data_IF_027967334491
#
_entry.id   IF_027967334491
#
_cell.length_a   1.000
_cell.length_b   1.000
_cell.length_c   1.000
_cell.angle_alpha   90.00
_cell.angle_beta   90.00
_cell.angle_gamma   90.00
#
_symmetry.space_group_name_H-M   'P 1'
#
loop_
_entity.id
_entity.type
_entity.pdbx_description
1 polymer ?
#
# COMPACT_ATOMS: atom_id res chain seq x y z
N UNK A 1 -21.11 -63.12 -45.20
CA UNK A 1 -22.65 -61.83 -45.30
C UNK A 1 -22.10 -60.99 -44.27
N UNK A 2 -22.02 -60.06 -43.62
CA UNK A 2 -22.03 -59.36 -42.78
C UNK A 2 -23.13 -58.55 -42.50
N UNK A 3 -23.88 -58.75 -41.01
CA UNK A 3 -25.28 -57.89 -40.96
C UNK A 3 -24.89 -56.14 -40.15
N UNK A 4 -25.37 -55.23 -41.19
CA UNK A 4 -25.16 -53.80 -41.06
C UNK A 4 -26.16 -53.66 -39.61
N UNK A 5 -26.16 -53.51 -38.69
CA UNK A 5 -26.99 -52.49 -37.93
C UNK A 5 -27.20 -51.26 -37.69
N UNK A 6 -28.05 -50.48 -38.17
CA UNK A 6 -28.58 -49.18 -38.08
C UNK A 6 -28.44 -48.29 -36.93
N UNK A 7 -27.96 -47.33 -37.36
CA UNK A 7 -27.87 -46.22 -35.83
C UNK A 7 -29.07 -45.42 -35.63
N UNK A 8 -29.22 -45.18 -34.36
CA UNK A 8 -30.26 -44.58 -34.17
C UNK A 8 -30.28 -42.88 -34.44
N UNK A 9 -31.49 -42.28 -34.94
CA UNK A 9 -31.65 -40.85 -35.24
C UNK A 9 -31.53 -39.88 -34.14
N UNK A 10 -30.69 -39.00 -33.89
CA UNK A 10 -30.92 -38.01 -32.89
C UNK A 10 -32.01 -37.49 -33.48
N UNK A 11 -32.77 -37.00 -32.39
CA UNK A 11 -34.37 -36.04 -32.00
C UNK A 11 -33.76 -35.13 -32.09
N UNK A 12 -34.36 -33.64 -32.30
CA UNK A 12 -34.30 -32.21 -32.28
C UNK A 12 -34.80 -31.76 -30.89
N UNK A 13 -34.90 -31.15 -30.37
CA UNK A 13 -35.07 -30.77 -28.91
C UNK A 13 -36.36 -29.02 -29.78
N UNK A 14 -37.71 -29.25 -29.96
CA UNK A 14 -38.92 -28.65 -29.84
C UNK A 14 -38.42 -27.14 -29.06
N UNK A 15 -38.59 -26.25 -29.82
CA UNK A 15 -38.23 -25.10 -29.20
C UNK A 15 -39.96 -24.04 -28.91
N UNK A 16 -40.79 -24.65 -27.49
CA UNK A 16 -41.47 -24.30 -27.36
C UNK A 16 -41.99 -25.21 -25.41
N UNK A 17 -41.32 -24.10 -24.67
CA UNK A 17 -42.08 -23.75 -22.87
C UNK A 17 -41.19 -23.00 -22.65
N UNK A 18 -42.86 -21.96 -22.53
CA UNK A 18 -42.52 -21.09 -21.40
C UNK A 18 -42.99 -21.78 -20.04
N UNK A 19 -41.89 -21.36 -19.12
CA UNK A 19 -41.98 -21.72 -17.84
C UNK A 19 -41.15 -20.98 -16.82
N UNK A 20 -41.82 -20.22 -15.91
CA UNK A 20 -40.92 -19.65 -14.85
C UNK A 20 -40.45 -18.63 -15.14
N UNK A 21 -41.01 -17.16 -14.63
CA UNK A 21 -39.59 -16.25 -14.60
C UNK A 21 -39.34 -16.18 -13.55
N UNK A 22 -37.93 -16.23 -13.46
CA UNK A 22 -37.04 -16.68 -12.28
C UNK A 22 -37.46 -14.98 -11.84
N UNK A 23 -37.62 -14.86 -10.32
CA UNK A 23 -37.35 -13.31 -10.09
C UNK A 23 -35.41 -13.01 -10.15
N UNK A 24 -35.92 -11.35 -10.64
CA UNK A 24 -34.01 -11.02 -10.95
C UNK A 24 -33.61 -10.87 -9.61
N UNK A 25 -32.40 -11.45 -9.03
CA UNK A 25 -31.55 -11.81 -7.98
C UNK A 25 -31.29 -10.40 -8.03
N UNK A 26 -31.66 -9.03 -7.93
CA UNK A 26 -31.18 -7.90 -7.80
C UNK A 26 -29.73 -8.24 -6.67
N UNK A 27 -28.45 -8.85 -7.05
CA UNK A 27 -27.49 -9.26 -6.63
C UNK A 27 -26.75 -8.04 -6.05
N UNK A 28 -26.70 -7.25 -5.38
CA UNK A 28 -26.05 -6.92 -4.18
C UNK A 28 -24.68 -6.58 -5.13
N UNK A 29 -24.92 -5.29 -5.98
CA UNK A 29 -23.93 -4.32 -6.82
C UNK A 29 -23.43 -3.84 -6.10
N UNK A 30 -21.89 -4.05 -5.12
CA UNK A 30 -21.17 -3.80 -4.21
C UNK A 30 -21.25 -2.19 -4.89
N UNK A 31 -21.84 -1.18 -3.43
CA UNK A 31 -22.11 -0.03 -3.85
C UNK A 31 -20.97 1.04 -4.24
N UNK A 32 -20.33 1.18 -5.58
CA UNK A 32 -19.39 1.86 -5.54
C UNK A 32 -18.64 2.88 -4.43
N UNK A 33 -17.86 2.97 -4.13
CA UNK A 33 -17.19 4.15 -3.36
C UNK A 33 -17.50 5.40 -3.44
N UNK A 34 -18.23 6.53 -3.17
CA UNK A 34 -18.60 7.24 -3.31
C UNK A 34 -17.58 8.49 -3.98
N UNK A 35 -16.41 8.25 -4.26
CA UNK A 35 -15.48 9.14 -4.83
C UNK A 35 -14.10 8.19 -5.30
N UNK A 36 -13.87 8.45 -6.65
CA UNK A 36 -12.27 8.32 -6.62
C UNK A 36 -12.16 10.07 -7.15
N UNK A 37 -11.70 10.89 -6.06
CA UNK A 37 -11.88 12.31 -6.40
C UNK A 37 -10.13 12.29 -7.49
N UNK A 38 -9.74 11.86 -8.52
CA UNK A 38 -8.80 12.33 -9.06
C UNK A 38 -7.79 13.56 -8.75
N UNK A 39 -7.20 13.51 -8.52
CA UNK A 39 -6.03 15.27 -8.48
C UNK A 39 -6.23 15.99 -9.57
N UNK A 40 -7.43 17.31 -9.06
CA UNK A 40 -8.12 18.34 -10.12
C UNK A 40 -8.60 18.87 -8.99
N UNK A 41 -9.36 20.51 -10.08
CA UNK A 41 -10.59 20.94 -9.28
C UNK A 41 -11.72 20.30 -9.43
N UNK A 42 -12.84 20.06 -8.75
CA UNK A 42 -13.98 20.06 -8.51
C UNK A 42 -14.52 19.82 -10.10
N UNK A 43 -14.90 18.62 -10.94
CA UNK A 43 -14.67 19.22 -12.49
C UNK A 43 -13.97 18.93 -13.31
N UNK A 44 -12.73 18.77 -12.64
CA UNK A 44 -11.93 19.10 -13.95
C UNK A 44 -11.44 17.58 -14.01
N UNK A 45 -11.31 16.78 -15.10
CA UNK A 45 -11.36 15.69 -15.41
C UNK A 45 -9.88 15.15 -15.69
N UNK A 46 -8.51 14.88 -15.52
CA UNK A 46 -7.48 14.23 -16.19
C UNK A 46 -7.92 13.18 -17.27
N UNK A 47 -7.04 13.54 -18.70
CA UNK A 47 -7.08 13.04 -19.93
C UNK A 47 -6.34 11.73 -19.10
N UNK A 48 -5.34 11.57 -18.99
CA UNK A 48 -4.27 10.47 -18.44
C UNK A 48 -4.37 10.06 -16.95
N UNK A 49 -3.97 8.94 -17.13
CA UNK A 49 -4.52 8.11 -15.48
C UNK A 49 -2.69 8.74 -15.27
N UNK A 50 -2.70 9.79 -13.81
CA UNK A 50 -1.06 9.78 -12.81
C UNK A 50 -0.28 9.03 -12.46
N UNK A 51 -0.74 7.34 -12.39
CA UNK A 51 -0.16 6.25 -12.21
C UNK A 51 0.69 5.68 -13.24
N UNK A 52 -0.09 5.48 -14.41
CA UNK A 52 0.24 4.45 -15.88
C UNK A 52 0.43 5.61 -17.24
N UNK A 53 -0.01 7.18 -17.03
CA UNK A 53 -0.45 7.55 -18.16
C UNK A 53 -1.18 7.47 -19.00
N UNK A 54 -2.05 6.30 -19.18
CA UNK A 54 -2.76 5.84 -20.03
C UNK A 54 -4.07 7.19 -20.39
N UNK A 55 -4.71 6.94 -21.30
CA UNK A 55 -5.58 7.42 -21.42
C UNK A 55 -7.05 7.29 -20.86
N UNK A 56 -7.88 8.27 -20.47
CA UNK A 56 -8.85 7.33 -19.91
C UNK A 56 -9.86 8.16 -20.48
N UNK A 57 -11.49 7.78 -20.18
CA UNK A 57 -12.53 8.10 -20.23
C UNK A 57 -12.97 7.72 -18.98
N UNK A 58 -13.90 8.89 -19.44
CA UNK A 58 -15.25 8.40 -17.94
C UNK A 58 -16.26 7.84 -18.19
N UNK A 59 -17.03 7.21 -17.42
CA UNK A 59 -17.73 5.90 -17.15
C UNK A 59 -19.39 7.41 -17.43
N UNK A 60 -20.20 6.44 -18.35
CA UNK A 60 -21.68 7.44 -18.51
C UNK A 60 -22.05 6.81 -17.53
N UNK A 61 -23.03 7.74 -16.71
CA UNK A 61 -23.27 8.01 -15.23
C UNK A 61 -23.09 7.22 -14.32
N UNK A 62 -21.70 7.36 -14.09
CA UNK A 62 -20.63 7.32 -12.71
C UNK A 62 -19.77 8.93 -12.29
N UNK A 63 -20.50 9.48 -12.09
CA UNK A 63 -19.73 10.93 -11.71
C UNK A 63 -18.61 10.27 -10.62
N UNK A 64 -17.71 10.85 -10.96
CA UNK A 64 -16.32 10.76 -10.51
C UNK A 64 -15.47 9.25 -10.84
N UNK A 65 -16.06 8.93 -11.97
CA UNK A 65 -15.45 7.26 -12.23
C UNK A 65 -14.80 7.40 -13.68
N UNK A 66 -13.38 6.50 -14.08
CA UNK A 66 -12.80 6.95 -15.57
C UNK A 66 -12.65 5.42 -15.32
N UNK A 67 -12.17 4.63 -16.79
CA UNK A 67 -11.73 3.57 -16.78
C UNK A 67 -10.56 3.71 -18.18
N UNK A 68 -9.80 3.37 -18.43
CA UNK A 68 -8.36 3.34 -19.37
C UNK A 68 -9.43 2.96 -20.68
N UNK A 69 -8.77 3.85 -21.64
CA UNK A 69 -9.12 3.83 -23.28
C UNK A 69 -8.57 2.20 -23.54
N UNK A 70 -7.35 2.08 -23.21
CA UNK A 70 -6.53 0.91 -23.22
C UNK A 70 -7.00 0.06 -22.60
N UNK A 71 -6.98 -1.54 -23.37
CA UNK A 71 -6.97 -2.40 -22.30
C UNK A 71 -5.65 -2.85 -21.75
N UNK A 72 -5.03 -2.72 -22.19
CA UNK A 72 -3.32 -2.99 -21.64
C UNK A 72 -3.32 -1.93 -20.35
N UNK A 73 -3.50 -0.46 -20.20
CA UNK A 73 -3.55 -0.30 -19.53
C UNK A 73 -3.94 0.11 -18.06
N UNK A 74 -5.87 -0.83 -18.51
CA UNK A 74 -6.63 -0.90 -17.47
C UNK A 74 -5.88 -2.18 -17.11
N UNK A 75 -5.74 -3.18 -17.40
CA UNK A 75 -4.96 -4.47 -17.16
C UNK A 75 -3.96 -4.12 -16.03
N UNK A 76 -3.47 -3.19 -16.15
CA UNK A 76 -2.29 -2.86 -15.53
C UNK A 76 -2.19 -1.02 -14.52
N UNK A 77 -3.40 -1.00 -14.08
CA UNK A 77 -3.39 0.02 -13.65
C UNK A 77 -4.30 0.06 -12.47
N UNK A 78 -4.25 -0.08 -10.97
CA UNK A 78 -4.41 -0.25 -10.11
C UNK A 78 -6.02 0.87 -10.12
N UNK A 79 -5.81 1.87 -9.74
CA UNK A 79 -7.21 3.26 -9.67
C UNK A 79 -8.77 2.46 -10.31
N UNK A 80 -8.35 1.88 -11.44
CA UNK A 80 -8.89 1.79 -12.85
C UNK A 80 -9.49 0.05 -12.69
N UNK A 81 -8.91 -0.54 -11.99
CA UNK A 81 -9.06 -2.48 -12.16
C UNK A 81 -8.98 -2.84 -11.29
N UNK A 82 -10.13 -3.49 -10.46
CA UNK A 82 -10.36 -3.98 -9.37
C UNK A 82 -9.17 -5.27 -9.18
N UNK A 83 -9.33 -6.20 -10.17
CA UNK A 83 -8.47 -7.87 -9.85
C UNK A 83 -7.29 -7.11 -9.70
N UNK A 84 -6.46 -6.04 -10.37
CA UNK A 84 -4.97 -5.72 -10.23
C UNK A 84 -4.65 -5.89 -8.99
N UNK A 85 -3.49 -7.06 -8.87
CA UNK A 85 -2.67 -6.47 -7.98
C UNK A 85 -1.12 -6.36 -8.70
N UNK A 86 -0.61 -4.95 -8.14
CA UNK A 86 0.61 -4.46 -8.73
C UNK A 86 1.39 -4.72 -8.71
N UNK A 87 2.86 -4.70 -9.49
CA UNK A 87 3.96 -5.53 -9.78
C UNK A 87 4.90 -4.75 -9.03
N UNK A 88 6.09 -5.35 -8.64
CA UNK A 88 7.09 -4.98 -7.36
C UNK A 88 7.95 -3.92 -8.14
N UNK A 89 8.52 -2.73 -7.47
CA UNK A 89 9.48 -2.23 -8.12
C UNK A 89 10.84 -3.47 -8.12
N UNK A 90 11.32 -3.14 -9.67
CA UNK A 90 12.35 -4.24 -9.68
C UNK A 90 13.88 -3.38 -9.20
N UNK A 91 14.72 -4.14 -9.06
CA UNK A 91 16.19 -3.82 -9.17
C UNK A 91 17.08 -4.82 -10.40
N UNK A 92 17.32 -4.60 -11.36
CA UNK A 92 18.27 -5.04 -12.45
C UNK A 92 19.79 -4.79 -12.37
N UNK A 93 20.13 -4.45 -11.45
CA UNK A 93 21.48 -3.97 -11.04
C UNK A 93 22.66 -5.26 -11.14
N UNK A 94 23.20 -5.76 -12.17
CA UNK A 94 24.79 -6.12 -11.41
C UNK A 94 25.53 -6.34 -10.28
N UNK A 95 25.04 -7.52 -8.93
CA UNK A 95 26.03 -7.00 -7.67
C UNK A 95 27.53 -6.43 -8.06
N UNK A 96 27.90 -5.44 -7.57
CA UNK A 96 28.84 -4.40 -7.30
C UNK A 96 29.55 -4.05 -5.70
N UNK A 97 30.16 -5.29 -5.34
CA UNK A 97 30.14 -5.44 -4.01
C UNK A 97 31.03 -3.89 -3.25
N UNK A 98 31.75 -3.54 -3.75
CA UNK A 98 32.58 -2.02 -3.50
C UNK A 98 31.58 -0.79 -3.30
N UNK A 99 30.62 -1.06 -4.41
CA UNK A 99 29.82 0.16 -4.86
C UNK A 99 28.66 -0.50 -3.32
N UNK A 100 28.24 -1.45 -3.51
CA UNK A 100 27.30 -1.64 -2.42
C UNK A 100 27.91 -1.39 -1.33
N UNK A 101 28.96 -1.59 -0.24
CA UNK A 101 29.38 -1.30 0.92
C UNK A 101 29.05 0.52 1.08
N UNK A 102 29.78 1.19 0.39
CA UNK A 102 30.16 3.20 0.01
C UNK A 102 29.07 3.18 0.40
N UNK A 103 27.58 2.35 -0.48
CA UNK A 103 26.59 3.28 -0.82
C UNK A 103 25.56 2.88 0.81
N UNK A 104 26.04 1.54 1.35
CA UNK A 104 25.31 1.25 2.68
C UNK A 104 25.81 1.85 3.83
N UNK A 105 27.55 2.27 3.97
CA UNK A 105 27.29 3.00 4.49
C UNK A 105 27.20 3.98 5.04
N UNK A 106 27.35 4.79 3.87
CA UNK A 106 26.97 6.23 3.26
C UNK A 106 24.92 6.26 4.27
N UNK A 107 24.47 5.50 3.48
CA UNK A 107 22.94 5.11 4.28
C UNK A 107 22.81 5.14 5.83
N UNK A 108 23.88 4.11 6.34
CA UNK A 108 24.02 4.21 7.38
C UNK A 108 23.98 5.37 8.40
N UNK A 109 25.06 5.98 7.85
CA UNK A 109 25.72 7.72 8.51
C UNK A 109 24.43 8.39 8.56
N UNK A 110 23.72 8.69 7.89
CA UNK A 110 22.36 9.13 7.52
C UNK A 110 21.28 8.40 7.90
N UNK A 111 21.00 7.17 8.21
CA UNK A 111 19.41 6.53 8.44
C UNK A 111 18.91 7.34 9.68
N UNK A 112 19.14 8.31 10.33
CA UNK A 112 18.15 9.00 10.99
C UNK A 112 17.25 9.79 10.25
N UNK A 113 17.73 10.68 9.45
CA UNK A 113 17.26 11.34 8.06
C UNK A 113 16.45 10.21 7.33
N UNK A 114 17.18 9.42 6.66
CA UNK A 114 15.78 8.61 6.22
C UNK A 114 14.83 8.10 6.59
N UNK A 115 14.92 7.72 7.98
CA UNK A 115 14.32 7.03 8.74
C UNK A 115 12.50 8.25 9.36
N UNK A 116 13.40 9.11 9.11
CA UNK A 116 12.35 11.15 9.66
C UNK A 116 11.53 10.90 8.71
N UNK A 117 12.04 10.94 6.88
CA UNK A 117 11.54 11.17 5.77
C UNK A 117 10.46 10.03 5.65
N UNK A 118 10.61 8.89 5.88
CA UNK A 118 9.62 7.71 5.46
C UNK A 118 8.70 8.12 6.65
N UNK A 119 8.67 8.54 8.04
CA UNK A 119 7.69 8.81 8.59
C UNK A 119 7.04 10.26 8.38
N UNK A 120 7.34 11.21 7.88
CA UNK A 120 7.01 11.83 7.20
C UNK A 120 5.34 11.63 6.14
N UNK A 121 5.94 10.86 5.68
CA UNK A 121 5.50 9.96 4.40
C UNK A 121 4.11 9.34 4.97
N UNK A 122 4.74 8.71 5.78
CA UNK A 122 3.95 7.16 6.78
C UNK A 122 4.18 7.84 8.43
N UNK A 123 3.52 8.35 9.05
CA UNK A 123 3.84 8.57 10.59
C UNK A 123 3.27 7.41 11.08
N UNK A 124 2.60 5.89 11.14
CA UNK A 124 2.98 4.32 11.54
C UNK A 124 4.12 3.85 11.25
N UNK A 125 5.00 4.15 10.70
CA UNK A 125 6.25 3.39 10.51
C UNK A 125 7.10 3.49 11.82
N UNK A 126 7.18 2.17 12.20
CA UNK A 126 8.09 1.93 13.11
C UNK A 126 9.34 1.55 12.85
N UNK A 127 10.17 1.57 13.57
CA UNK A 127 12.04 1.56 13.51
C UNK A 127 12.15 -0.15 12.79
N UNK A 128 11.67 -0.97 13.51
CA UNK A 128 11.12 -2.95 13.13
C UNK A 128 11.29 -2.89 11.98
N UNK A 129 9.91 -1.96 11.33
CA UNK A 129 9.74 -2.27 9.83
C UNK A 129 10.67 -1.50 9.03
N UNK A 130 11.33 -0.40 9.36
CA UNK A 130 12.09 0.36 9.13
C UNK A 130 13.24 -0.60 8.41
N UNK A 131 13.57 -1.24 9.99
CA UNK A 131 14.97 -2.29 9.58
C UNK A 131 14.46 -3.67 8.42
N UNK A 132 13.54 -3.82 8.71
CA UNK A 132 13.02 -5.25 7.55
C UNK A 132 12.98 -4.12 6.60
N UNK A 133 12.37 -3.34 6.00
CA UNK A 133 13.03 -2.65 4.58
C UNK A 133 14.16 -2.67 4.07
N UNK A 134 15.31 -2.25 5.07
CA UNK A 134 16.50 -2.00 4.85
C UNK A 134 17.28 -3.55 4.66
N UNK A 135 16.59 -4.64 5.19
CA UNK A 135 16.89 -6.19 5.31
C UNK A 135 16.53 -6.72 3.52
N UNK A 136 15.18 -5.84 3.01
CA UNK A 136 14.81 -6.09 1.83
C UNK A 136 15.81 -5.77 0.41
N UNK A 137 16.05 -4.39 0.92
CA UNK A 137 17.17 -3.73 0.12
C UNK A 137 18.22 -4.48 -0.05
N UNK A 138 19.22 -4.68 1.33
CA UNK A 138 19.89 -5.75 1.39
C UNK A 138 19.87 -7.00 0.38
N UNK A 139 19.13 -7.39 0.30
CA UNK A 139 19.19 -8.65 -0.60
C UNK A 139 18.41 -8.38 -1.97
N UNK A 140 17.99 -7.44 -2.44
CA UNK A 140 17.39 -7.24 -3.61
C UNK A 140 18.79 -6.41 -3.97
N UNK A 141 20.02 -5.98 -4.03
CA UNK A 141 21.08 -5.29 -4.20
C UNK A 141 21.00 -4.05 -4.82
N UNK A 142 19.99 -3.45 -3.68
CA UNK A 142 19.73 -2.03 -4.22
C UNK A 142 20.90 -1.19 -4.34
N UNK A 143 22.01 -1.69 -2.91
CA UNK A 143 23.21 -0.80 -2.62
C UNK A 143 23.72 -1.13 -3.72
N UNK A 144 24.06 -1.85 -4.72
CA UNK A 144 25.08 -2.15 -5.57
C UNK A 144 24.74 -1.32 -7.02
N UNK A 145 23.33 -0.14 -7.24
CA UNK A 145 23.04 0.76 -7.57
C UNK A 145 24.14 1.73 -8.00
N UNK A 146 25.05 1.99 -9.05
CA UNK A 146 26.17 3.07 -8.87
C UNK A 146 25.04 4.50 -8.85
N UNK A 147 24.25 4.68 -9.47
CA UNK A 147 23.69 5.93 -9.39
C UNK A 147 22.46 6.58 -8.31
N UNK A 148 22.65 5.23 -7.27
CA UNK A 148 22.16 5.28 -6.59
C UNK A 148 22.13 6.63 -5.58
N UNK A 149 20.96 7.77 -5.31
CA UNK A 149 21.04 8.78 -4.59
C UNK A 149 20.55 9.36 -3.11
N UNK A 150 20.86 9.66 -2.42
CA UNK A 150 20.40 9.48 -0.84
C UNK A 150 18.86 10.36 -1.02
N UNK A 151 18.72 11.49 -1.56
CA UNK A 151 17.78 12.00 -1.34
C UNK A 151 16.60 11.65 -2.20
N UNK A 152 16.61 10.21 -2.94
CA UNK A 152 15.35 9.31 -3.81
C UNK A 152 15.00 8.08 -2.30
N UNK A 153 16.61 7.63 -1.54
CA UNK A 153 16.58 6.66 -1.12
C UNK A 153 15.10 6.31 0.44
N UNK A 154 14.70 7.62 0.52
CA UNK A 154 13.36 7.55 1.75
C UNK A 154 12.67 6.96 0.80
N UNK A 155 12.18 7.60 -0.57
CA UNK A 155 10.83 7.11 -1.43
C UNK A 155 11.42 5.47 -2.18
N UNK A 156 12.47 5.38 -2.33
CA UNK A 156 12.85 3.97 -3.01
C UNK A 156 12.12 2.72 -1.88
N UNK A 157 12.52 3.30 -0.38
CA UNK A 157 12.66 2.30 0.83
C UNK A 157 11.08 1.94 0.62
N UNK A 158 10.18 3.15 0.66
CA UNK A 158 8.37 3.43 0.82
C UNK A 158 7.98 2.36 -0.20
N UNK A 159 8.14 2.27 -1.48
CA UNK A 159 8.06 2.05 -2.45
C UNK A 159 8.35 0.42 -2.14
N UNK A 160 9.89 0.06 -2.09
CA UNK A 160 10.21 -1.40 -1.59
C UNK A 160 9.62 -2.20 -0.80
N UNK A 161 8.97 -1.10 0.34
CA UNK A 161 8.11 -1.96 1.49
C UNK A 161 6.83 -2.48 1.26
N UNK A 162 6.29 -2.33 -0.14
CA UNK A 162 5.29 -3.26 -0.02
C UNK A 162 3.53 -2.83 0.32
N UNK A 163 3.10 -3.14 1.05
CA UNK A 163 1.79 -3.55 1.30
C UNK A 163 2.71 -3.26 2.94
N UNK A 164 1.61 -1.94 3.22
CA UNK A 164 1.90 -1.21 4.71
C UNK A 164 0.88 -1.84 5.61
N UNK A 165 0.79 -2.40 6.54
CA UNK A 165 -0.55 -2.27 7.42
C UNK A 165 -0.66 -1.18 8.53
N UNK A 166 -1.58 -0.57 8.35
CA UNK A 166 -1.97 0.38 9.38
C UNK A 166 -2.07 0.30 10.64
N UNK A 167 -1.16 -0.11 11.82
CA UNK A 167 -2.17 -0.03 13.39
C UNK A 167 -3.47 0.10 13.58
N UNK A 168 -4.45 -0.37 14.17
CA UNK A 168 -5.49 0.68 15.00
C UNK A 168 -5.07 1.33 15.99
N UNK A 169 -5.60 2.39 15.83
CA UNK A 169 -5.17 3.34 17.29
C UNK A 169 -5.41 2.53 18.75
N UNK A 170 -6.65 1.77 17.99
CA UNK A 170 -7.13 1.54 19.00
C UNK A 170 -6.73 -0.04 20.22
N UNK A 171 -5.35 -0.55 19.52
CA UNK A 171 -4.71 -1.51 19.88
C UNK A 171 -3.50 -1.03 20.86
N UNK A 172 -3.02 0.01 20.62
CA UNK A 172 -1.94 0.49 21.47
C UNK A 172 -2.18 1.15 23.33
N UNK A 173 -3.70 1.14 23.64
CA UNK A 173 -3.67 2.00 24.63
C UNK A 173 -4.08 0.17 25.46
N UNK A 174 -4.30 -0.57 24.77
CA UNK A 174 -4.78 -1.98 25.46
C UNK A 174 -3.61 -2.30 26.04
N UNK A 175 -2.12 -2.77 25.35
CA UNK A 175 -0.75 -3.43 26.01
C UNK A 175 -0.06 -2.40 27.09
N UNK A 176 -0.59 -1.40 27.62
CA UNK A 176 -0.04 -0.18 28.62
C UNK A 176 -0.47 -0.22 29.78
N UNK A 177 -1.44 -1.48 30.40
CA UNK A 177 -2.12 -1.61 31.73
C UNK A 177 -2.02 -2.79 32.13
N UNK A 178 -1.24 -3.01 32.29
CA UNK A 178 -1.45 -4.52 33.31
C UNK A 178 -0.43 -4.62 34.27
N UNK A 179 0.13 -3.34 35.18
CA UNK A 179 0.17 -3.71 36.37
C UNK A 179 -0.21 -2.93 37.40
N UNK A 180 -0.66 -3.40 38.85
CA UNK A 180 -1.06 -3.41 40.42
C UNK A 180 -2.49 -2.46 40.66
N UNK A 181 -2.95 -2.93 41.31
CA UNK A 181 -3.78 -2.42 42.21
C UNK A 181 -4.95 -2.81 43.37
N UNK A 182 -4.41 -3.57 44.26
CA UNK A 182 -6.08 -4.64 45.14
C UNK A 182 -7.11 -4.21 45.58
N UNK A 183 -8.02 -4.55 45.95
CA UNK A 183 -8.98 -5.03 46.43
C UNK A 183 -9.24 -4.04 47.58
N UNK A 184 -10.56 -3.64 47.65
CA UNK A 184 -11.40 -3.58 49.13
C UNK A 184 -12.65 -3.62 49.04
N UNK A 185 -13.43 -3.71 49.79
CA UNK A 185 -14.89 -3.73 49.57
C UNK A 185 -15.69 -2.61 50.32
N UNK A 186 -17.12 -2.76 49.41
CA UNK A 186 -18.22 -1.60 50.47
C UNK A 186 -19.64 -1.90 49.89
N UNK A 187 -20.52 -1.81 50.49
CA UNK A 187 -22.07 -2.37 50.20
C UNK A 187 -22.80 -1.02 50.16
N UNK A 188 -23.93 -1.09 49.25
CA UNK A 188 -24.82 -0.48 49.30
C UNK A 188 -26.26 -0.29 48.22
N UNK A 189 -27.17 -1.08 47.97
CA UNK A 189 -28.30 -1.21 46.96
C UNK A 189 -29.07 -0.09 47.93
N UNK A 190 -30.89 -0.38 47.23
CA UNK A 190 -30.69 0.32 45.71
C UNK A 190 -31.98 1.19 46.17
N UNK A 191 -31.55 2.29 44.87
CA UNK A 191 -32.35 2.95 44.29
C UNK A 191 -33.00 2.97 43.16
N UNK A 192 -34.61 2.67 43.23
CA UNK A 192 -35.45 2.27 41.83
C UNK A 192 -35.19 3.71 40.60
N UNK A 193 -34.89 3.45 39.72
CA UNK A 193 -35.29 4.60 38.35
C UNK A 193 -35.38 3.74 37.14
N UNK A 194 -36.45 3.77 36.03
CA UNK A 194 -36.56 2.84 35.07
C UNK A 194 -35.95 3.71 34.21
N UNK A 195 -35.66 2.37 32.95
CA UNK A 195 -34.23 3.09 31.98
C UNK A 195 -35.38 3.34 30.83
N UNK A 196 -35.04 4.90 30.58
CA UNK A 196 -35.84 5.86 29.25
C UNK A 196 -34.67 4.62 28.20
N UNK A 197 -35.39 4.43 26.75
CA UNK A 197 -34.86 3.79 25.86
C UNK A 197 -33.75 4.53 25.54
N UNK A 198 -32.94 4.71 25.79
CA UNK A 198 -31.57 5.95 24.94
C UNK A 198 -31.37 4.13 24.28
N UNK A 199 -31.35 4.96 22.62
CA UNK A 199 -30.54 3.76 21.20
C UNK A 199 -29.24 4.19 21.77
N UNK A 200 -28.05 3.13 21.87
CA UNK A 200 -26.98 3.52 22.16
C UNK A 200 -26.49 3.83 19.99
N UNK A 201 -26.56 5.22 20.07
CA UNK A 201 -26.02 5.83 18.93
C UNK A 201 -24.26 5.81 19.42
N UNK A 202 -24.16 4.70 19.11
CA UNK A 202 -21.89 4.52 19.22
C UNK A 202 -22.25 3.12 18.36
N UNK A 203 -22.49 3.04 17.54
CA UNK A 203 -21.70 2.56 16.23
C UNK A 203 -20.26 3.21 16.26
N UNK A 204 -19.48 2.17 17.01
CA UNK A 204 -18.03 2.06 17.28
C UNK A 204 -17.65 1.70 16.26
N UNK A 205 -17.57 2.45 14.73
CA UNK A 205 -16.84 1.87 13.71
C UNK A 205 -15.77 1.08 14.05
N UNK A 206 -16.10 -0.08 14.01
CA UNK A 206 -14.96 -1.41 14.07
C UNK A 206 -13.24 -0.88 13.22
N UNK A 207 -12.45 -0.90 14.30
CA UNK A 207 -11.42 -0.41 13.48
C UNK A 207 -10.92 -0.82 12.70
N UNK A 208 -10.85 -0.09 11.55
CA UNK A 208 -11.30 -0.38 9.89
C UNK A 208 -9.59 -0.43 9.80
N UNK A 209 -8.74 -2.05 9.65
CA UNK A 209 -7.54 -1.89 9.44
C UNK A 209 -7.69 -1.43 7.64
N UNK A 210 -6.49 -0.40 7.72
CA UNK A 210 -6.01 -0.58 6.61
C UNK A 210 -4.62 -0.38 6.23
N UNK A 211 -4.99 -0.75 4.76
CA UNK A 211 -3.62 -0.71 4.42
C UNK A 211 -2.75 0.20 3.40
N UNK A 212 -1.61 0.18 3.26
CA UNK A 212 -0.94 1.80 2.19
C UNK A 212 0.45 0.64 1.49
N UNK A 213 -0.03 1.59 0.02
CA UNK A 213 1.40 1.22 -0.57
C UNK A 213 1.85 2.46 -1.58
N UNK A 214 3.66 2.62 -1.95
CA UNK A 214 3.94 3.85 -2.53
C UNK A 214 4.16 3.10 -3.63
N UNK A 215 4.48 4.55 -4.59
CA UNK A 215 4.36 4.15 -6.01
C UNK A 215 4.58 5.00 -6.45
N UNK A 216 5.91 4.83 -7.60
CA UNK A 216 6.19 5.90 -8.65
C UNK A 216 4.90 5.61 -10.00
N UNK A 217 4.98 6.74 -10.55
CA UNK A 217 4.74 6.61 -11.88
C UNK A 217 4.56 5.67 -13.00
N UNK A 218 4.34 5.27 -13.69
CA UNK A 218 4.88 4.59 -14.85
C UNK A 218 6.00 5.28 -15.20
N UNK A 219 6.43 6.19 -15.57
CA UNK A 219 8.26 6.46 -15.97
C UNK A 219 9.25 5.46 -15.36
N UNK A 220 8.92 5.20 -14.16
CA UNK A 220 9.56 4.31 -13.32
C UNK A 220 9.74 2.69 -13.43
N UNK A 221 9.93 1.86 -13.83
CA UNK A 221 9.69 0.86 -13.94
C UNK A 221 11.09 -0.24 -13.00
N UNK A 222 11.96 -0.02 -13.23
CA UNK A 222 13.40 -0.23 -12.48
C UNK A 222 13.88 1.52 -11.79
N UNK A 223 14.41 1.19 -11.03
CA UNK A 223 15.28 1.56 -9.62
C UNK A 223 16.08 2.99 -10.46
N UNK A 224 16.66 2.48 -11.81
CA UNK A 224 17.80 3.49 -12.62
C UNK A 224 17.14 4.84 -13.25
N UNK A 225 15.57 3.80 -13.26
CA UNK A 225 14.63 4.91 -14.28
C UNK A 225 14.75 6.27 -13.53
N UNK A 226 14.60 6.51 -12.56
CA UNK A 226 14.51 7.57 -11.28
C UNK A 226 15.79 8.43 -11.53
N UNK A 227 17.19 7.80 -12.30
CA UNK A 227 17.55 8.70 -12.46
C UNK A 227 18.30 8.91 -13.81
N UNK A 228 17.71 8.20 -14.81
CA UNK A 228 17.56 8.34 -16.19
C UNK A 228 17.33 9.66 -17.24
N UNK A 229 16.04 10.29 -16.16
CA UNK A 229 15.41 11.43 -16.97
C UNK A 229 16.13 13.20 -16.48
N UNK A 230 16.59 12.83 -15.39
CA UNK A 230 17.74 13.97 -15.27
C UNK A 230 17.09 14.40 -13.87
N UNK A 231 17.64 15.43 -12.98
CA UNK A 231 17.20 15.77 -11.88
C UNK A 231 15.54 16.01 -11.51
N UNK A 232 14.65 15.89 -11.70
CA UNK A 232 13.20 15.68 -11.77
C UNK A 232 12.86 14.91 -10.75
N UNK A 233 12.49 15.09 -9.48
CA UNK A 233 11.97 13.88 -8.87
C UNK A 233 10.75 13.13 -9.30
N UNK A 234 10.82 12.12 -9.44
CA UNK A 234 9.97 10.91 -10.05
C UNK A 234 8.49 11.18 -9.18
N UNK A 235 7.27 11.52 -9.65
CA UNK A 235 6.18 11.86 -8.58
C UNK A 235 5.90 10.37 -7.98
N UNK A 236 6.16 10.33 -6.96
CA UNK A 236 5.84 9.58 -5.67
C UNK A 236 4.47 9.48 -5.16
N UNK A 237 3.56 8.13 -5.21
CA UNK A 237 2.26 8.47 -4.88
C UNK A 237 1.76 7.52 -3.31
N UNK A 238 1.00 7.68 -2.63
CA UNK A 238 0.79 6.92 -1.30
C UNK A 238 -0.70 6.26 -1.89
N UNK A 239 -0.76 5.16 -1.99
CA UNK A 239 -2.30 4.32 -2.50
C UNK A 239 -2.71 3.81 -0.83
N UNK A 240 -3.96 4.32 -0.05
CA UNK A 240 -4.67 3.66 0.35
C UNK A 240 -5.62 2.89 0.27
N UNK A 241 -5.59 1.55 0.80
CA UNK A 241 -6.99 0.66 0.72
C UNK A 241 -7.25 -0.22 2.05
N UNK A 242 -8.76 -0.43 1.74
CA UNK A 242 -9.33 -1.21 2.71
C UNK A 242 -8.95 -2.81 2.92
N UNK A 243 -9.32 -3.11 4.20
CA UNK A 243 -8.77 -4.62 4.59
C UNK A 243 -9.48 -5.64 3.26
N UNK A 244 -8.37 -6.46 2.46
CA UNK A 244 -9.13 -7.40 1.91
C UNK A 244 -10.00 -8.30 2.55
N UNK A 245 -11.24 -8.88 2.01
CA UNK A 245 -11.96 -9.98 2.31
C UNK A 245 -11.76 -11.29 1.97
N UNK A 246 -10.67 -11.59 1.35
CA UNK A 246 -10.60 -12.83 0.06
C UNK A 246 -9.20 -12.96 -0.02
N UNK A 247 -8.57 -11.97 -0.32
CA UNK A 247 -6.89 -12.16 -0.72
C UNK A 247 -6.34 -11.78 0.67
N UNK A 248 -4.96 -12.10 0.62
CA UNK A 248 -4.38 -12.15 1.72
C UNK A 248 -3.61 -10.54 1.91
N UNK A 249 -3.33 -9.92 0.41
CA UNK A 249 -3.36 -8.85 0.26
C UNK A 249 -4.36 -7.56 -1.01
N UNK A 250 -4.54 -6.66 -0.34
CA UNK A 250 -5.23 -5.62 -0.92
C UNK A 250 -4.93 -5.60 -3.06
N UNK A 251 -6.24 -5.26 -3.59
CA UNK A 251 -6.27 -5.50 -4.65
C UNK A 251 -6.85 -4.05 -5.08
N UNK A 252 -6.76 -3.48 -6.46
CA UNK A 252 -7.59 -2.37 -7.12
C UNK A 252 -8.99 -2.19 -6.56
N UNK A 253 -9.70 -3.76 -5.92
CA UNK A 253 -11.17 -3.31 -5.56
C UNK A 253 -11.51 -2.63 -3.78
N UNK A 254 -9.73 -3.10 -3.47
CA UNK A 254 -9.68 -2.03 -2.28
C UNK A 254 -9.36 -1.10 -2.37
N UNK A 255 -8.97 0.01 -2.95
CA UNK A 255 -8.91 1.02 -3.05
C UNK A 255 -9.59 2.01 -2.86
N UNK A 256 -9.56 3.26 -1.74
CA UNK A 256 -10.36 3.98 -0.95
C UNK A 256 -9.89 5.39 -1.40
N UNK A 257 -8.67 5.63 -1.17
CA UNK A 257 -7.79 7.22 -1.23
C UNK A 257 -7.00 6.74 -2.19
N UNK A 258 -5.79 7.98 -2.63
CA UNK A 258 -4.56 8.07 -3.28
C UNK A 258 -4.39 9.26 -2.91
N UNK A 259 -3.02 9.66 -2.90
CA UNK A 259 -2.31 10.99 -2.69
C UNK A 259 -1.07 10.89 -3.66
N UNK A 260 -0.87 12.11 -4.08
CA UNK A 260 0.82 12.65 -4.37
C UNK A 260 1.59 12.77 -2.74
N UNK A 261 2.96 12.15 -3.15
CA UNK A 261 3.78 12.37 -2.17
C UNK A 261 4.96 13.30 -2.30
N UNK A 262 4.43 14.60 -2.53
CA UNK A 262 5.58 15.84 -2.87
C UNK A 262 6.58 16.52 -1.80
N UNK A 263 8.16 17.02 -2.22
CA UNK A 263 9.23 17.64 -1.48
C UNK A 263 9.78 16.82 -0.11
N UNK A 264 9.63 15.37 -0.55
CA UNK A 264 10.93 14.48 -0.19
C UNK A 264 12.42 14.82 -0.38
N UNK A 265 12.77 15.15 -1.69
CA UNK A 265 13.79 16.10 -1.90
C UNK A 265 14.46 16.74 -1.20
N UNK A 266 13.33 17.83 -1.75
CA UNK A 266 13.40 19.10 -0.79
C UNK A 266 13.59 19.12 0.74
N UNK A 267 13.00 18.33 1.34
CA UNK A 267 12.85 17.63 2.31
C UNK A 267 14.69 16.89 3.23
N UNK A 268 14.86 16.77 2.62
CA UNK A 268 16.18 16.14 2.76
C UNK A 268 17.25 17.18 2.90
N UNK A 269 16.91 17.91 1.60
CA UNK A 269 17.65 18.91 1.35
C UNK A 269 17.73 19.83 2.42
N UNK A 270 16.84 20.30 3.07
CA UNK A 270 16.68 21.19 4.34
C UNK A 270 16.98 20.32 5.25
N UNK A 271 16.96 19.16 5.51
CA UNK A 271 17.34 18.84 7.08
C UNK A 271 19.17 18.49 6.52
N UNK A 272 19.82 18.54 5.45
CA UNK A 272 21.34 18.62 6.12
C UNK A 272 21.71 20.11 6.56
N UNK A 273 21.21 21.16 6.71
CA UNK A 273 21.31 22.45 6.98
C UNK A 273 20.80 22.30 8.72
N UNK A 274 20.12 21.48 8.82
CA UNK A 274 19.65 21.32 10.54
C UNK A 274 20.00 20.22 11.09
N UNK A 275 19.86 20.74 12.84
CA UNK A 275 20.06 19.72 13.56
C UNK A 275 19.36 18.21 13.55
N UNK A 276 19.93 17.10 13.52
CA UNK A 276 20.22 15.93 13.78
C UNK A 276 18.63 15.41 13.74
N UNK A 277 18.04 15.18 13.50
CA UNK A 277 16.62 14.65 13.35
C UNK A 277 16.78 13.82 14.45
N UNK A 278 15.25 14.48 15.21
CA UNK A 278 14.74 13.89 16.70
C UNK A 278 14.33 12.53 16.27
N UNK A 279 14.98 11.50 16.61
CA UNK A 279 14.34 10.29 16.59
C UNK A 279 14.64 9.56 17.94
N UNK A 280 13.84 9.04 18.83
CA UNK A 280 13.79 7.84 19.99
C UNK A 280 15.38 7.76 19.96
N UNK A 281 15.40 7.35 21.65
CA UNK A 281 16.34 6.79 22.00
C UNK A 281 15.98 5.36 21.96
N UNK A 282 14.83 4.53 21.73
CA UNK A 282 14.60 3.52 21.93
C UNK A 282 14.85 2.80 20.29
N UNK A 283 14.08 3.54 19.27
CA UNK A 283 14.10 3.55 17.57
C UNK A 283 16.03 3.14 17.30
N UNK A 284 16.89 4.46 18.03
CA UNK A 284 18.35 4.43 18.02
C UNK A 284 19.01 3.21 18.37
N UNK A 285 18.63 2.88 19.83
CA UNK A 285 19.11 1.58 20.36
C UNK A 285 18.40 0.52 19.61
N UNK A 286 17.38 -0.12 18.98
CA UNK A 286 16.97 -0.93 18.47
C UNK A 286 17.50 -1.03 17.33
N UNK A 287 17.62 0.53 16.38
CA UNK A 287 18.63 0.39 14.97
C UNK A 287 20.49 -0.28 14.91
N UNK A 288 20.90 0.23 16.53
CA UNK A 288 22.39 0.02 16.64
C UNK A 288 22.43 -1.56 17.09
N UNK A 289 21.40 -2.61 18.03
CA UNK A 289 21.36 -3.50 17.77
C UNK A 289 21.20 -4.60 16.51
N UNK A 290 20.35 -3.58 15.39
CA UNK A 290 20.12 -4.46 14.24
C UNK A 290 21.92 -4.31 13.78
N UNK A 291 22.28 -3.65 13.41
CA UNK A 291 24.12 -2.72 13.07
C UNK A 291 24.45 -4.05 13.19
N UNK A 292 24.78 -4.11 14.92
CA UNK A 292 25.45 -5.05 15.94
C UNK A 292 25.83 -6.53 15.26
N UNK A 293 24.06 -7.02 14.67
CA UNK A 293 23.71 -8.45 14.43
C UNK A 293 24.02 -8.60 13.18
N UNK A 294 24.31 -7.65 11.49
CA UNK A 294 25.01 -7.80 10.83
C UNK A 294 26.23 -8.15 10.56
N UNK A 295 25.58 -10.01 10.00
CA UNK A 295 27.74 -10.22 9.98
C UNK A 295 28.47 -9.86 9.23
N UNK A 296 30.04 -9.27 10.12
CA UNK A 296 30.85 -8.86 8.90
C UNK A 296 31.28 -9.09 7.87
N UNK A 297 30.63 -8.51 7.09
CA UNK A 297 30.73 -9.21 5.44
C UNK A 297 32.13 -8.63 4.90
N UNK A 298 32.86 -9.35 5.07
CA UNK A 298 34.31 -8.82 4.41
C UNK A 298 35.66 -9.28 5.24
N UNK A 299 36.41 -9.80 6.42
CA UNK A 299 37.06 -10.46 6.33
C UNK A 299 37.47 -11.57 6.16
N UNK A 300 37.92 -12.07 4.94
CA UNK A 300 38.31 -13.66 4.31
C UNK A 300 37.77 -14.05 3.58
N UNK A 301 37.62 -14.14 2.38
CA UNK A 301 38.30 -15.36 1.71
C UNK A 301 38.61 -15.11 0.15
#
# INVERSE_FOLDING_TARGET
MATVRPTPRVEVPDARTRGRRRPAAAADRPRMPKANPWPGRPGEWPTHCPLCFGALEPLPGAGGYARHRSARCSAQCVLTTRQYQPEELTIRGSRDVQVAARHRDRFIAQWPRHYALMRRAWPALTVGRFIAVISCADVADLWSYRTLRDDDLAAVLLVLAGFLRVPDASGAAASGAVASGAAAPGAGMPGAGMPAAGMPADGVCAPTVRWVRFWFDASVRDVGDLWAAGNDPSPLFRVDYREPLVTPYPTGAQVHAWQPVDGMRDAWARQADADEPAVDAADRAAFGRFLARAPASGAGA
#
